data_IF_941641037014
#
_entry.id   IF_941641037014
#
_cell.length_a   1.000
_cell.length_b   1.000
_cell.length_c   1.000
_cell.angle_alpha   90.00
_cell.angle_beta   90.00
_cell.angle_gamma   90.00
#
_symmetry.space_group_name_H-M   'P 1'
#
loop_
_entity.id
_entity.type
_entity.pdbx_description
1 polymer ?
#
# COMPACT_ATOMS: atom_id res chain seq x y z
N UNK A 1 1.57 -4.34 -7.74
CA UNK A 1 1.99 -4.33 -6.27
C UNK A 1 2.78 -2.87 -6.50
N UNK A 2 4.15 -3.11 -7.22
CA UNK A 2 4.83 -2.34 -7.04
C UNK A 2 4.55 -0.50 -7.59
N UNK A 3 3.50 -0.26 -8.37
CA UNK A 3 2.72 0.55 -8.63
C UNK A 3 2.06 0.86 -7.28
N UNK A 4 1.37 0.35 -6.40
CA UNK A 4 0.67 0.63 -4.98
C UNK A 4 1.66 1.28 -4.15
N UNK A 5 3.03 0.33 -4.33
CA UNK A 5 4.16 0.90 -2.96
C UNK A 5 4.70 2.05 -3.70
N UNK A 6 4.80 2.47 -4.99
CA UNK A 6 5.05 3.92 -5.65
C UNK A 6 4.04 4.94 -5.36
N UNK A 7 2.89 4.75 -5.21
CA UNK A 7 2.01 5.32 -4.62
C UNK A 7 1.85 5.90 -3.73
N UNK A 8 1.60 4.82 -2.65
CA UNK A 8 2.28 5.20 -1.15
C UNK A 8 3.43 6.09 -1.08
N UNK A 9 4.48 5.74 -1.12
CA UNK A 9 5.85 6.56 -1.30
C UNK A 9 5.69 7.91 -1.86
N UNK A 10 4.98 7.79 -3.26
CA UNK A 10 5.08 8.85 -3.87
C UNK A 10 3.77 9.92 -2.77
N UNK A 11 2.66 9.21 -2.43
CA UNK A 11 2.07 10.32 -1.30
C UNK A 11 2.98 10.63 0.28
N UNK A 12 3.74 10.05 0.34
CA UNK A 12 4.58 10.12 1.59
C UNK A 12 5.74 11.45 1.13
N UNK A 13 6.24 11.12 0.38
CA UNK A 13 7.32 12.18 -0.26
C UNK A 13 7.10 13.90 -0.11
N UNK A 14 5.40 14.05 0.04
CA UNK A 14 4.54 15.07 -0.41
C UNK A 14 4.87 15.85 0.97
N UNK A 15 5.10 14.80 2.40
CA UNK A 15 5.33 15.72 3.93
C UNK A 15 6.11 15.09 4.46
N UNK A 16 6.86 14.21 3.91
CA UNK A 16 8.30 13.40 4.56
C UNK A 16 9.66 13.53 4.03
N UNK A 17 10.39 13.58 4.74
CA UNK A 17 12.00 14.07 4.34
C UNK A 17 12.54 12.44 3.37
N UNK A 18 13.31 12.37 2.20
CA UNK A 18 13.33 11.15 1.79
C UNK A 18 13.85 9.60 2.57
N UNK A 19 14.86 10.26 3.44
CA UNK A 19 14.98 8.95 4.42
C UNK A 19 14.05 8.62 5.43
N UNK A 20 12.88 9.37 5.54
CA UNK A 20 11.67 9.18 6.44
C UNK A 20 10.60 8.04 5.62
N UNK A 21 10.87 9.10 4.51
CA UNK A 21 9.69 8.10 3.27
C UNK A 21 10.23 6.45 3.02
N UNK A 22 11.73 6.52 2.90
CA UNK A 22 12.24 5.16 2.84
C UNK A 22 11.92 4.34 3.21
N UNK A 23 12.60 4.83 4.64
CA UNK A 23 12.06 4.29 5.96
C UNK A 23 10.56 3.76 6.28
N UNK A 24 9.58 4.42 6.05
CA UNK A 24 8.23 4.10 6.02
C UNK A 24 7.56 3.14 4.63
N UNK A 25 8.51 2.86 3.82
CA UNK A 25 8.10 2.04 2.88
C UNK A 25 8.91 1.14 2.96
N UNK A 26 10.07 0.51 3.10
CA UNK A 26 10.62 -0.66 3.95
C UNK A 26 10.19 -1.16 5.16
N UNK A 27 9.41 -0.50 6.32
CA UNK A 27 9.07 -0.85 7.48
C UNK A 27 7.40 -1.28 6.65
N UNK A 28 6.68 -0.32 5.92
CA UNK A 28 5.79 -1.16 5.34
C UNK A 28 5.47 -2.41 4.71
N UNK A 29 6.46 -2.40 4.07
CA UNK A 29 6.70 -3.72 3.01
C UNK A 29 7.09 -5.12 4.26
N UNK A 30 8.26 -4.62 5.22
CA UNK A 30 8.28 -5.87 6.22
C UNK A 30 6.77 -6.15 7.21
N UNK A 31 6.48 -5.50 7.23
CA UNK A 31 4.75 -5.24 7.82
C UNK A 31 4.14 -6.44 7.35
N UNK A 32 3.76 -5.65 5.85
CA UNK A 32 2.72 -6.92 5.21
C UNK A 32 3.49 -8.47 4.68
N UNK A 33 4.91 -8.40 5.02
CA UNK A 33 5.62 -9.45 4.86
C UNK A 33 5.29 -10.63 5.96
N UNK A 34 5.58 -10.14 7.21
CA UNK A 34 4.89 -10.50 8.45
C UNK A 34 3.36 -11.01 8.39
N UNK A 35 2.28 -10.27 7.98
CA UNK A 35 1.21 -10.38 7.90
C UNK A 35 0.94 -11.30 7.20
N UNK A 36 1.16 -11.49 5.61
CA UNK A 36 1.11 -12.26 5.16
C UNK A 36 1.55 -13.49 4.96
N UNK A 37 2.87 -13.60 5.64
CA UNK A 37 3.38 -15.52 5.45
C UNK A 37 3.46 -15.74 7.00
N UNK A 38 3.15 -15.10 8.01
CA UNK A 38 3.51 -15.39 9.16
C UNK A 38 2.09 -15.17 10.15
N UNK A 39 1.12 -13.72 9.82
CA UNK A 39 -0.16 -14.25 10.11
C UNK A 39 -1.01 -15.12 9.79
N UNK A 40 -0.77 -16.08 8.80
CA UNK A 40 -1.87 -17.17 9.12
C UNK A 40 -1.65 -18.42 10.03
N UNK A 41 -0.10 -18.90 9.95
CA UNK A 41 0.36 -19.51 11.00
C UNK A 41 -0.22 -18.95 12.59
N UNK A 42 0.04 -18.07 12.70
CA UNK A 42 -0.64 -17.45 14.26
C UNK A 42 -2.36 -17.25 14.22
N UNK A 43 -2.59 -18.04 13.43
CA UNK A 43 -4.09 -17.71 13.00
C UNK A 43 -5.10 -16.38 13.46
N UNK A 44 -4.50 -15.18 12.68
CA UNK A 44 -4.98 -14.14 12.61
C UNK A 44 -6.06 -14.41 11.85
N UNK A 45 -6.88 -13.04 12.50
CA UNK A 45 -8.64 -12.98 11.57
C UNK A 45 -8.41 -12.04 10.42
N UNK A 46 -8.93 -12.87 9.52
CA UNK A 46 -8.97 -12.55 7.72
C UNK A 46 -9.07 -11.10 7.67
N UNK A 47 -9.62 -10.46 8.39
CA UNK A 47 -9.23 -8.67 8.53
C UNK A 47 -8.20 -8.14 8.34
N UNK A 48 -7.00 -8.94 9.77
CA UNK A 48 -5.74 -8.23 9.66
C UNK A 48 -4.85 -8.83 8.68
N UNK A 49 -5.13 -10.43 7.80
CA UNK A 49 -4.62 -10.32 6.65
C UNK A 49 -4.71 -9.76 5.14
N UNK A 50 -5.83 -9.14 5.22
CA UNK A 50 -6.47 -8.14 4.44
C UNK A 50 -6.22 -6.56 4.36
N UNK A 51 -5.21 -6.50 5.52
CA UNK A 51 -4.55 -5.07 5.42
C UNK A 51 -3.05 -5.21 4.91
N UNK A 52 -2.50 -6.40 4.42
CA UNK A 52 -1.49 -6.99 3.63
C UNK A 52 -1.75 -6.01 2.03
N UNK A 53 -1.20 -5.19 1.34
CA UNK A 53 -1.38 -5.54 -0.36
C UNK A 53 -0.70 -6.69 -0.78
N UNK A 54 0.31 -7.76 -0.41
CA UNK A 54 0.64 -8.90 -0.96
C UNK A 54 -0.67 -9.96 -0.50
N UNK A 55 -1.42 -10.29 0.91
CA UNK A 55 -2.98 -10.81 0.54
C UNK A 55 -3.64 -10.78 -0.84
N UNK A 56 -3.79 -9.43 -1.31
CA UNK A 56 -4.38 -9.46 -2.74
C UNK A 56 -3.86 -9.50 -3.49
N UNK A 57 -2.60 -9.80 -3.64
CA UNK A 57 -1.98 -10.61 -5.01
C UNK A 57 -1.56 -12.46 -4.81
N UNK A 58 -1.72 -12.87 -3.87
CA UNK A 58 -1.83 -14.19 -3.66
C UNK A 58 -3.03 -14.92 -3.42
N UNK A 59 -3.92 -14.18 -3.27
CA UNK A 59 -5.22 -14.83 -3.20
C UNK A 59 -5.87 -15.32 -4.26
N UNK A 60 -5.54 -14.46 -5.53
CA UNK A 60 -5.98 -14.77 -6.76
C UNK A 60 -6.07 -16.15 -7.81
N UNK A 61 -4.66 -16.77 -7.05
CA UNK A 61 -3.75 -17.72 -7.67
C UNK A 61 -4.43 -19.10 -6.54
N UNK A 62 -5.21 -18.44 -5.93
CA UNK A 62 -5.55 -19.63 -4.64
C UNK A 62 -7.56 -19.99 -4.56
N UNK A 63 -8.19 -18.86 -4.66
CA UNK A 63 -9.33 -18.46 -4.72
C UNK A 63 -10.32 -17.71 -5.68
N UNK A 64 -9.30 -17.83 -7.04
CA UNK A 64 -9.65 -16.74 -8.46
C UNK A 64 -10.26 -15.35 -8.21
N UNK A 65 -10.23 -14.72 -9.71
CA UNK A 65 -10.74 -13.17 -9.65
C UNK A 65 -11.68 -12.61 -8.33
N UNK A 66 -11.27 -11.94 -7.43
CA UNK A 66 -11.95 -11.44 -6.57
C UNK A 66 -12.74 -9.64 -7.03
N UNK A 67 -12.72 -9.80 -7.75
CA UNK A 67 -13.23 -8.37 -8.83
C UNK A 67 -13.49 -7.48 -7.73
N UNK A 68 -14.06 -7.15 -6.40
CA UNK A 68 -14.10 -6.03 -5.30
C UNK A 68 -12.61 -6.09 -4.79
N UNK A 69 -12.44 -7.25 -4.41
CA UNK A 69 -10.75 -6.53 -3.82
C UNK A 69 -10.18 -5.69 -4.86
N UNK A 70 -10.07 -6.39 -6.17
CA UNK A 70 -9.45 -5.34 -7.29
C UNK A 70 -9.75 -3.83 -7.20
N UNK A 71 -11.10 -3.81 -6.95
CA UNK A 71 -11.47 -2.60 -7.25
C UNK A 71 -11.11 -1.65 -6.40
N UNK A 72 -11.13 -2.83 -4.87
CA UNK A 72 -10.51 -1.36 -3.66
C UNK A 72 -8.95 -1.23 -4.22
N UNK A 73 -8.58 -2.44 -4.25
CA UNK A 73 -6.79 -1.55 -4.61
C UNK A 73 -6.91 -0.42 -5.84
N UNK A 74 -7.38 -0.89 -7.07
CA UNK A 74 -7.01 0.05 -8.04
C UNK A 74 -7.83 1.52 -7.23
N UNK A 75 -8.78 1.58 -6.27
CA UNK A 75 -9.31 2.86 -5.99
C UNK A 75 -8.46 3.39 -4.96
N UNK A 76 -8.25 2.36 -4.07
CA UNK A 76 -6.93 3.28 -2.83
C UNK A 76 -5.66 3.95 -3.73
N UNK A 77 -5.16 2.83 -4.72
CA UNK A 77 -4.35 3.38 -5.30
C UNK A 77 -4.37 4.56 -6.24
N UNK A 78 -5.69 4.96 -6.70
CA UNK A 78 -6.05 5.92 -7.38
C UNK A 78 -5.60 7.35 -6.57
N UNK A 79 -6.69 7.19 -5.64
CA UNK A 79 -6.85 7.98 -4.16
C UNK A 79 -5.24 8.46 -3.74
N UNK A 80 -4.49 7.57 -3.26
CA UNK A 80 -2.87 7.58 -2.91
C UNK A 80 -2.31 8.92 -4.04
N UNK A 81 -2.17 8.53 -5.54
CA UNK A 81 -1.49 9.12 -6.36
C UNK A 81 -2.45 10.52 -6.50
N UNK A 82 -3.75 10.38 -6.63
CA UNK A 82 -4.17 11.99 -6.52
C UNK A 82 -3.89 12.60 -5.19
N UNK A 83 -4.03 12.46 -4.71
CA UNK A 83 -4.09 13.24 -2.91
C UNK A 83 -2.10 13.30 -3.14
N UNK A 84 -1.48 12.73 -3.44
CA UNK A 84 0.25 12.47 -3.90
C UNK A 84 0.28 13.85 -4.92
N UNK A 85 -0.12 13.85 -6.06
CA UNK A 85 -0.09 15.07 -7.09
C UNK A 85 -0.95 16.27 -6.08
N UNK A 86 -1.82 16.41 -5.69
CA UNK A 86 -2.23 17.44 -5.12
C UNK A 86 -1.76 17.99 -4.21
N UNK A 87 -0.96 17.23 -3.26
CA UNK A 87 0.01 17.74 -2.39
C UNK A 87 1.36 18.11 -2.86
N UNK A 88 2.02 17.64 -4.06
CA UNK A 88 2.96 18.16 -4.44
C UNK A 88 2.69 19.77 -5.26
N UNK A 89 1.62 19.31 -5.82
CA UNK A 89 0.83 20.48 -6.48
C UNK A 89 1.17 22.15 -6.04
N UNK A 90 0.24 21.54 -4.55
CA UNK A 90 0.23 23.01 -3.64
C UNK A 90 1.81 23.15 -2.74
N UNK A 91 2.55 22.03 -2.92
CA UNK A 91 4.23 22.39 -1.91
C UNK A 91 4.69 23.64 -3.09
N UNK A 92 4.61 23.53 -4.36
CA UNK A 92 5.44 24.18 -5.25
C UNK A 92 4.95 25.48 -5.67
N UNK A 93 3.55 25.42 -5.38
CA UNK A 93 3.19 27.00 -5.43
C UNK A 93 3.53 27.80 -3.39
N UNK A 94 4.29 27.48 -2.96
CA UNK A 94 4.46 27.96 -2.00
C UNK A 94 6.54 28.48 -1.95
N UNK A 95 6.85 29.45 -2.33
CA UNK A 95 8.14 29.67 -1.98
C UNK A 95 8.43 29.96 -0.70
#
# INVERSE_FOLDING_TARGET
MALFVAAIGYLAAGWLRSAADTGLISFLLAAWFFITFVGPELKLPEATLKLSAFYYYGTPLLHGLQLANVAVIVAVGAAALALGTLRFARKDIGV
#
